data_IF_257346647640
#
_entry.id   IF_257346647640
#
_cell.length_a   1.000
_cell.length_b   1.000
_cell.length_c   1.000
_cell.angle_alpha   90.00
_cell.angle_beta   90.00
_cell.angle_gamma   90.00
#
_symmetry.space_group_name_H-M   'P 1'
#
loop_
_entity.id
_entity.type
_entity.pdbx_description
1 polymer ?
#
# COMPACT_ATOMS: atom_id res chain seq x y z
N UNK A 1 17.49 -2.19 6.91
CA UNK A 1 16.18 -1.30 6.37
C UNK A 1 15.26 -1.45 7.59
N UNK A 2 14.64 -0.06 8.12
CA UNK A 2 14.01 -0.20 9.36
C UNK A 2 12.22 0.23 8.27
N UNK A 3 11.48 0.18 9.44
CA UNK A 3 10.06 -0.32 8.53
C UNK A 3 10.19 1.04 8.28
N UNK A 4 10.28 2.28 8.92
CA UNK A 4 9.97 4.12 8.18
C UNK A 4 11.11 4.10 7.13
N UNK A 5 12.32 3.32 7.09
CA UNK A 5 13.04 3.87 5.99
C UNK A 5 12.09 3.11 4.21
N UNK A 6 11.44 2.01 4.75
CA UNK A 6 10.81 0.72 3.74
C UNK A 6 9.46 2.43 3.56
N UNK A 7 9.14 2.11 4.37
CA UNK A 7 7.81 3.46 4.35
C UNK A 7 8.24 4.46 3.15
N UNK A 8 9.20 5.24 3.61
CA UNK A 8 9.79 6.56 2.74
C UNK A 8 9.89 6.19 1.45
N UNK A 9 10.73 5.31 0.87
CA UNK A 9 11.64 4.50 -0.29
C UNK A 9 10.38 4.35 -0.85
N UNK A 10 9.13 3.77 -0.16
CA UNK A 10 8.14 3.07 -1.59
C UNK A 10 7.32 4.57 -1.89
N UNK A 11 7.16 5.30 -0.77
CA UNK A 11 6.39 6.49 -1.09
C UNK A 11 6.94 7.62 -1.80
N UNK A 12 8.06 7.72 -2.18
CA UNK A 12 9.22 8.82 -2.93
C UNK A 12 9.24 7.64 -4.68
N UNK A 13 9.12 6.43 -4.08
CA UNK A 13 8.83 5.51 -6.10
C UNK A 13 7.52 5.87 -6.52
N UNK A 14 6.33 5.47 -5.54
CA UNK A 14 4.80 5.79 -6.02
C UNK A 14 4.75 7.30 -6.45
N UNK A 15 4.79 8.47 -6.01
CA UNK A 15 5.04 9.54 -6.26
C UNK A 15 5.29 9.93 -7.79
N UNK A 16 6.73 9.41 -7.56
CA UNK A 16 8.03 9.28 -8.63
C UNK A 16 7.32 8.57 -9.86
N UNK A 17 6.64 7.42 -9.65
CA UNK A 17 5.76 7.03 -10.81
C UNK A 17 4.72 7.62 -11.29
N UNK A 18 3.80 8.98 -10.62
CA UNK A 18 2.53 9.69 -11.41
C UNK A 18 1.56 8.95 -10.53
N UNK A 19 2.17 8.49 -9.42
CA UNK A 19 0.60 8.35 -8.74
C UNK A 19 0.72 9.37 -7.75
N UNK A 20 -0.35 10.17 -7.60
CA UNK A 20 -0.51 11.22 -6.73
C UNK A 20 -1.74 11.01 -5.73
N UNK A 21 -2.73 10.39 -5.46
CA UNK A 21 -3.41 9.68 -4.65
C UNK A 21 -3.18 9.43 -3.12
N UNK A 22 -2.74 10.18 -2.17
CA UNK A 22 -2.10 9.93 -1.02
C UNK A 22 -2.99 8.66 -0.10
N UNK A 23 -4.16 8.49 -0.61
CA UNK A 23 -4.46 7.61 0.14
C UNK A 23 -4.37 6.21 -0.65
N UNK A 24 -4.08 6.05 -1.53
CA UNK A 24 -3.91 4.76 -2.49
C UNK A 24 -2.62 4.39 -2.34
N UNK A 25 -2.04 5.27 -2.30
CA UNK A 25 -0.41 5.06 -1.97
C UNK A 25 0.13 4.08 -0.31
N UNK A 26 -0.74 5.40 0.70
CA UNK A 26 -0.70 4.28 2.19
C UNK A 26 -1.51 3.23 2.45
N UNK A 27 -2.24 2.89 1.36
CA UNK A 27 -2.31 1.67 1.72
C UNK A 27 -1.48 0.37 0.60
N UNK A 28 -1.24 0.87 -0.32
CA UNK A 28 -0.35 0.09 -0.98
C UNK A 28 1.47 -0.36 -0.32
N UNK A 29 1.46 1.09 0.75
CA UNK A 29 2.74 0.77 1.60
C UNK A 29 2.05 -0.18 2.71
N UNK A 30 0.80 0.03 3.16
CA UNK A 30 0.55 -1.10 4.32
C UNK A 30 0.58 -2.58 4.23
N UNK A 31 -0.07 -2.73 2.34
CA UNK A 31 0.44 -4.01 1.99
C UNK A 31 1.58 -4.59 1.93
N UNK A 32 2.72 -4.19 1.25
CA UNK A 32 3.78 -4.24 1.15
C UNK A 32 4.78 -4.28 2.38
N UNK A 33 4.63 -3.30 2.84
CA UNK A 33 5.05 -3.88 4.92
C UNK A 33 4.65 -4.79 5.36
N UNK A 34 3.35 -4.82 5.69
CA UNK A 34 2.90 -6.05 6.21
C UNK A 34 3.42 -7.28 5.74
N UNK A 35 3.64 -8.04 3.99
CA UNK A 35 4.40 -8.83 3.34
C UNK A 35 5.93 -8.91 3.81
N UNK A 36 6.73 -7.55 3.62
CA UNK A 36 8.14 -7.78 3.87
C UNK A 36 8.25 -7.97 5.54
N UNK A 37 7.72 -7.50 6.43
CA UNK A 37 8.01 -7.68 7.90
C UNK A 37 7.33 -8.55 8.37
N UNK A 38 5.93 -8.71 8.38
CA UNK A 38 5.12 -9.65 9.06
C UNK A 38 5.07 -11.09 8.28
N UNK A 39 5.23 -10.77 7.17
CA UNK A 39 5.24 -12.47 5.85
C UNK A 39 3.52 -12.48 5.79
N UNK A 40 2.60 -11.49 6.15
CA UNK A 40 1.13 -11.61 5.47
C UNK A 40 0.72 -11.54 4.61
N UNK A 41 0.67 -12.62 3.80
CA UNK A 41 0.02 -12.75 2.56
C UNK A 41 -1.28 -11.85 2.30
N UNK A 42 -1.02 -10.94 1.07
CA UNK A 42 -2.43 -10.09 0.72
C UNK A 42 -2.92 -10.87 -0.67
N UNK A 43 -4.04 -11.34 -0.37
CA UNK A 43 -5.32 -12.49 -0.97
C UNK A 43 -5.73 -11.82 -2.27
N UNK A 44 -6.40 -12.80 -3.00
CA UNK A 44 -6.81 -11.90 -3.91
C UNK A 44 -8.58 -11.70 -3.00
N UNK A 45 -8.90 -11.68 -2.32
CA UNK A 45 -9.94 -11.58 -1.21
C UNK A 45 -9.85 -10.19 -0.58
N UNK A 46 -8.67 -9.96 -0.54
CA UNK A 46 -8.09 -8.89 0.51
C UNK A 46 -8.30 -8.14 -0.26
N UNK A 47 -7.87 -7.93 -1.43
CA UNK A 47 -7.87 -7.17 -2.76
C UNK A 47 -9.41 -6.90 -3.36
N UNK A 48 -10.23 -7.90 -3.55
CA UNK A 48 -11.34 -7.44 -3.23
C UNK A 48 -12.49 -6.63 -2.56
N UNK A 49 -12.05 -7.14 -1.17
CA UNK A 49 -12.20 -6.38 -0.22
C UNK A 49 -12.17 -5.03 -0.19
N UNK A 50 -10.53 -4.33 -0.80
CA UNK A 50 -9.91 -3.29 -0.60
C UNK A 50 -10.49 -2.27 -1.91
N UNK A 51 -10.65 -2.70 -3.21
CA UNK A 51 -11.08 -2.21 -4.32
C UNK A 51 -12.60 -2.02 -3.54
N UNK A 52 -13.32 -2.36 -2.80
CA UNK A 52 -15.07 -2.31 -2.61
C UNK A 52 -14.75 -1.32 -1.78
N UNK A 53 -14.13 -1.37 -0.52
CA UNK A 53 -13.61 -0.02 0.20
C UNK A 53 -13.69 1.32 -0.40
N UNK A 54 -12.52 1.42 -1.33
CA UNK A 54 -12.09 2.41 -2.16
C UNK A 54 -13.44 2.89 -2.84
N UNK A 55 -14.01 2.23 -3.95
CA UNK A 55 -15.18 2.55 -4.37
C UNK A 55 -16.57 3.24 -3.57
N UNK A 56 -16.29 2.82 -2.23
CA UNK A 56 -17.40 3.63 -1.79
C UNK A 56 -17.44 4.95 -0.93
N UNK A 57 -16.02 5.28 -1.02
CA UNK A 57 -15.20 6.55 -0.76
C UNK A 57 -15.09 7.35 -1.77
N UNK A 58 -15.59 7.13 -2.59
CA UNK A 58 -15.76 8.30 -3.75
C UNK A 58 -16.86 9.01 -4.14
#
# INVERSE_FOLDING_TARGET
MTREEFRANLYQTYVSSGMHDPVLIQEYIQIAESFVFDRVKFTQSDFELLTKNMAVKN
#
